data_IF_279871765395
#
_entry.id   IF_279871765395
#
_cell.length_a   1.000
_cell.length_b   1.000
_cell.length_c   1.000
_cell.angle_alpha   90.00
_cell.angle_beta   90.00
_cell.angle_gamma   90.00
#
_symmetry.space_group_name_H-M   'P 1'
#
loop_
_entity.id
_entity.type
_entity.pdbx_description
1 polymer ?
#
# COMPACT_ATOMS: atom_id res chain seq x y z
N UNK A 1 31.31 -32.02 -16.79
CA UNK A 1 30.29 -30.73 -15.94
C UNK A 1 31.01 -30.80 -15.26
N UNK A 2 32.44 -29.48 -14.69
CA UNK A 2 32.95 -29.71 -13.57
C UNK A 2 32.33 -28.62 -12.34
N UNK A 3 31.64 -28.95 -11.20
CA UNK A 3 31.66 -28.37 -10.40
C UNK A 3 32.68 -27.49 -9.83
N UNK A 4 32.39 -26.12 -9.69
CA UNK A 4 32.81 -24.85 -9.58
C UNK A 4 32.59 -24.71 -7.99
N UNK A 5 33.67 -25.26 -6.94
CA UNK A 5 33.13 -24.93 -5.69
C UNK A 5 33.93 -23.72 -5.54
N UNK A 6 33.32 -22.43 -5.00
CA UNK A 6 33.62 -20.98 -4.77
C UNK A 6 33.14 -21.08 -3.36
N UNK A 7 33.94 -20.60 -2.35
CA UNK A 7 33.85 -20.10 -1.06
C UNK A 7 33.34 -18.56 -1.31
N UNK A 8 32.97 -18.16 -2.41
CA UNK A 8 32.45 -16.73 -3.05
C UNK A 8 30.82 -16.93 -2.46
N UNK A 9 29.91 -16.12 -2.16
CA UNK A 9 28.68 -16.10 -1.93
C UNK A 9 27.95 -16.12 -3.13
N UNK A 10 27.04 -17.32 -3.27
CA UNK A 10 26.05 -17.69 -4.87
C UNK A 10 25.48 -16.18 -4.23
N UNK A 11 25.80 -15.82 -5.65
CA UNK A 11 24.92 -14.65 -6.51
C UNK A 11 23.09 -14.70 -6.44
N UNK A 12 22.87 -15.07 -5.54
CA UNK A 12 21.67 -14.95 -5.22
C UNK A 12 20.72 -12.98 -5.17
N UNK A 13 21.22 -12.67 -6.08
CA UNK A 13 21.24 -11.16 -6.70
C UNK A 13 19.85 -11.05 -6.39
N UNK A 14 18.62 -11.64 -6.56
CA UNK A 14 17.29 -11.37 -7.25
C UNK A 14 16.73 -10.59 -5.86
N UNK A 15 17.31 -10.68 -4.42
CA UNK A 15 16.21 -10.10 -3.19
C UNK A 15 17.54 -8.97 -3.00
N UNK A 16 18.62 -9.05 -3.37
CA UNK A 16 19.52 -8.10 -2.90
C UNK A 16 19.03 -6.33 -3.42
N UNK A 17 19.34 -7.12 -5.44
CA UNK A 17 18.59 -6.28 -6.12
C UNK A 17 17.16 -5.84 -5.90
N UNK A 18 16.54 -5.93 -5.39
CA UNK A 18 15.07 -5.84 -5.27
C UNK A 18 14.87 -5.05 -4.09
N UNK A 19 15.88 -5.63 -3.26
CA UNK A 19 15.70 -4.17 -2.11
C UNK A 19 17.04 -2.50 -2.50
N UNK A 20 17.68 -3.47 -3.30
CA UNK A 20 18.26 -2.16 -3.57
C UNK A 20 17.70 -1.01 -4.64
N UNK A 21 16.63 -1.61 -5.35
CA UNK A 21 15.86 -1.24 -6.62
C UNK A 21 14.66 -0.42 -5.36
N UNK A 22 14.14 -0.89 -4.51
CA UNK A 22 13.19 -0.66 -3.55
C UNK A 22 13.61 0.96 -2.63
N UNK A 23 14.76 0.71 -2.66
CA UNK A 23 15.34 1.71 -1.57
C UNK A 23 15.96 3.18 -2.88
N UNK A 24 16.23 2.39 -3.59
CA UNK A 24 16.62 3.89 -4.98
C UNK A 24 15.45 4.41 -5.35
N UNK A 25 14.25 3.22 -5.96
CA UNK A 25 13.36 3.91 -6.51
C UNK A 25 11.91 4.58 -5.73
N UNK A 26 12.25 4.40 -4.31
CA UNK A 26 11.22 5.07 -3.60
C UNK A 26 11.90 6.37 -3.53
N UNK A 27 11.75 6.97 -4.92
CA UNK A 27 11.88 8.57 -4.81
C UNK A 27 11.35 9.31 -4.15
N UNK A 28 12.38 10.19 -3.15
CA UNK A 28 11.63 11.27 -2.16
C UNK A 28 10.82 11.89 -2.79
N UNK A 29 9.22 11.37 -2.27
CA UNK A 29 8.08 12.23 -2.61
C UNK A 29 8.30 13.68 -2.23
N UNK A 30 8.34 14.83 -2.64
CA UNK A 30 8.35 16.10 -1.94
C UNK A 30 7.32 16.09 -0.92
N UNK A 31 6.81 16.33 -0.19
CA UNK A 31 5.76 16.43 0.88
C UNK A 31 4.55 17.57 0.24
N UNK A 32 3.56 17.00 0.32
CA UNK A 32 2.24 17.23 -0.63
C UNK A 32 1.89 18.83 0.54
N UNK A 33 2.31 20.22 0.02
CA UNK A 33 2.01 20.75 0.59
C UNK A 33 0.79 21.47 0.22
N UNK A 34 -0.41 21.24 1.08
CA UNK A 34 -1.48 21.40 0.87
C UNK A 34 -2.69 23.07 1.74
N UNK A 35 -3.26 23.67 1.32
CA UNK A 35 -3.71 24.84 2.22
C UNK A 35 -4.82 24.47 3.20
N UNK A 36 -4.48 24.95 4.51
CA UNK A 36 -5.26 24.30 5.40
C UNK A 36 -6.50 24.66 5.63
N UNK A 37 -7.35 25.83 4.67
CA UNK A 37 -8.63 25.39 4.52
C UNK A 37 -9.43 25.17 3.51
N UNK A 38 -8.37 24.30 2.73
CA UNK A 38 -8.85 23.84 1.43
C UNK A 38 -8.84 22.28 2.65
N UNK A 39 -8.08 22.05 3.34
CA UNK A 39 -8.00 20.71 4.04
C UNK A 39 -8.84 20.53 4.83
N UNK A 40 -9.41 21.83 5.77
CA UNK A 40 -10.34 21.49 6.74
C UNK A 40 -12.07 21.58 5.74
N UNK A 41 -12.02 22.19 4.92
CA UNK A 41 -13.20 21.99 3.85
C UNK A 41 -13.66 20.66 3.31
N UNK A 42 -12.56 19.89 3.21
CA UNK A 42 -12.63 18.50 2.33
C UNK A 42 -12.79 17.56 3.63
N UNK A 43 -12.43 17.72 4.58
CA UNK A 43 -12.79 16.62 5.86
C UNK A 43 -14.69 17.26 6.24
N UNK A 44 -14.49 18.45 6.16
CA UNK A 44 -15.97 19.32 6.49
C UNK A 44 -17.45 18.65 6.05
N UNK A 45 -16.87 18.55 4.58
CA UNK A 45 -17.47 17.70 3.27
C UNK A 45 -17.97 16.37 3.50
N UNK A 46 -17.09 15.36 3.97
CA UNK A 46 -17.26 14.05 4.99
C UNK A 46 -17.97 14.20 5.83
N UNK A 47 -17.27 14.79 7.20
CA UNK A 47 -18.09 15.28 8.39
C UNK A 47 -19.84 15.12 7.95
N UNK A 48 -19.91 16.08 7.44
CA UNK A 48 -21.62 16.48 7.13
C UNK A 48 -22.39 15.88 5.98
N UNK A 49 -21.45 14.31 5.81
CA UNK A 49 -22.38 13.00 5.46
C UNK A 49 -22.38 12.19 6.63
N UNK A 50 -21.98 12.15 7.43
CA UNK A 50 -22.13 10.88 8.12
C UNK A 50 -20.96 10.27 8.52
N UNK A 51 -19.88 10.51 7.93
CA UNK A 51 -18.41 10.05 7.98
C UNK A 51 -17.69 10.45 9.41
N UNK A 52 -17.06 9.61 9.97
CA UNK A 52 -16.07 9.73 11.33
C UNK A 52 -15.03 10.78 11.09
N UNK A 53 -14.22 11.25 11.42
CA UNK A 53 -13.78 12.23 11.48
C UNK A 53 -11.99 11.66 11.21
N UNK A 54 -11.62 10.55 12.24
CA UNK A 54 -10.43 10.17 11.05
C UNK A 54 -10.21 9.26 9.66
N UNK A 55 -11.45 8.75 9.58
CA UNK A 55 -11.74 8.39 7.97
C UNK A 55 -11.87 9.47 7.03
N UNK A 56 -12.62 10.54 7.43
CA UNK A 56 -12.62 11.76 6.86
C UNK A 56 -11.40 13.06 6.55
N UNK A 57 -10.65 12.39 7.56
CA UNK A 57 -8.85 13.40 7.52
C UNK A 57 -8.29 11.91 6.67
N UNK A 58 -8.37 11.16 6.59
CA UNK A 58 -7.58 10.44 5.82
C UNK A 58 -8.29 10.41 4.05
N UNK A 59 -9.33 10.23 3.91
CA UNK A 59 -9.76 10.75 2.57
C UNK A 59 -9.46 12.25 2.04
N UNK A 60 -9.95 13.26 2.92
CA UNK A 60 -9.38 14.46 2.58
C UNK A 60 -8.18 14.70 2.51
N UNK A 61 -7.00 13.65 2.64
CA UNK A 61 -5.93 13.46 2.39
C UNK A 61 -5.58 13.42 1.26
N UNK A 62 -6.12 11.80 1.02
CA UNK A 62 -6.07 11.13 -0.49
C UNK A 62 -6.65 11.71 -1.94
N UNK A 63 -7.66 12.65 -1.58
CA UNK A 63 -8.26 13.74 -2.56
C UNK A 63 -7.29 14.25 -2.76
N UNK A 64 -7.11 15.36 -1.88
CA UNK A 64 -6.22 16.47 -2.45
C UNK A 64 -4.91 16.14 -3.00
N UNK A 65 -4.42 15.19 -2.25
CA UNK A 65 -3.09 14.45 -3.08
C UNK A 65 -3.15 14.29 -4.37
N UNK A 66 -4.45 12.92 -4.80
CA UNK A 66 -4.54 13.11 -6.41
C UNK A 66 -4.95 14.20 -7.45
N UNK A 67 -5.33 15.24 -6.56
CA UNK A 67 -5.90 16.25 -6.94
C UNK A 67 -4.31 16.76 -7.67
N UNK A 68 -4.00 17.18 -6.74
CA UNK A 68 -2.74 17.87 -6.75
C UNK A 68 -1.68 17.22 -7.14
N UNK A 69 -1.35 15.44 -8.07
CA UNK A 69 -0.95 15.22 -9.08
C UNK A 69 -1.76 15.46 -10.50
N UNK A 70 -2.74 15.16 -10.46
CA UNK A 70 -3.66 15.55 -11.86
C UNK A 70 -3.80 16.79 -12.03
N UNK A 71 -3.23 17.80 -11.05
CA UNK A 71 -3.15 19.38 -11.39
C UNK A 71 -4.71 19.77 -11.70
N UNK A 72 -5.76 19.34 -10.90
CA UNK A 72 -7.39 19.25 -10.74
C UNK A 72 -7.67 20.32 -9.70
N UNK A 73 -8.63 21.14 -9.75
CA UNK A 73 -9.22 22.05 -8.16
C UNK A 73 -9.53 20.55 -7.30
N UNK A 74 -9.35 20.69 -6.54
CA UNK A 74 -9.99 19.71 -5.07
C UNK A 74 -11.53 19.75 -4.79
N UNK A 75 -11.91 21.56 -5.30
CA UNK A 75 -13.25 21.71 -5.05
C UNK A 75 -14.40 20.86 -5.96
N UNK A 76 -13.67 21.09 -7.11
CA UNK A 76 -14.33 20.27 -8.39
C UNK A 76 -14.41 18.85 -8.06
N UNK A 77 -13.57 17.94 -7.69
CA UNK A 77 -14.09 16.96 -7.35
C UNK A 77 -14.61 16.50 -6.14
N UNK A 78 -14.77 17.25 -5.27
CA UNK A 78 -15.65 17.39 -4.37
C UNK A 78 -17.44 17.55 -4.56
N UNK A 79 -17.42 18.86 -5.61
CA UNK A 79 -18.42 19.05 -6.12
C UNK A 79 -19.23 17.23 -7.04
N UNK A 80 -17.87 17.17 -7.97
CA UNK A 80 -18.56 15.57 -8.36
C UNK A 80 -19.13 14.21 -7.53
N UNK A 81 -18.42 14.55 -6.23
CA UNK A 81 -18.72 13.43 -5.06
C UNK A 81 -20.25 13.92 -4.72
N UNK A 82 -20.53 15.06 -4.75
CA UNK A 82 -21.69 15.70 -4.05
C UNK A 82 -22.75 15.42 -4.45
N UNK A 83 -22.43 15.33 -6.33
CA UNK A 83 -23.78 15.16 -6.85
C UNK A 83 -23.95 13.97 -6.85
N UNK A 84 -23.62 12.60 -6.27
CA UNK A 84 -24.01 10.98 -6.30
C UNK A 84 -25.06 11.43 -5.10
N UNK A 85 -25.97 9.54 -5.52
CA UNK A 85 -26.74 9.62 -4.25
C UNK A 85 -25.58 8.93 -3.38
N UNK A 86 -25.92 9.33 -2.20
CA UNK A 86 -25.60 8.97 -0.43
C UNK A 86 -25.29 6.80 -0.72
N UNK A 87 -25.73 6.33 -1.26
CA UNK A 87 -25.13 4.51 -1.72
C UNK A 87 -23.87 4.96 -2.22
N UNK A 88 -24.09 5.37 -3.59
CA UNK A 88 -22.86 4.94 -4.68
C UNK A 88 -21.30 6.23 -4.13
N UNK A 89 -21.76 7.67 -3.35
CA UNK A 89 -20.53 7.78 -2.18
C UNK A 89 -20.01 7.27 -1.16
N UNK A 90 -20.61 6.10 -0.56
CA UNK A 90 -19.96 5.34 0.42
C UNK A 90 -19.40 4.35 -0.72
N UNK A 91 -20.45 3.74 -1.34
CA UNK A 91 -19.16 2.51 -2.34
C UNK A 91 -18.05 2.89 -2.69
N UNK A 92 -17.67 4.29 -3.74
CA UNK A 92 -16.78 4.94 -3.42
C UNK A 92 -15.45 5.19 -2.55
N UNK A 93 -16.24 5.96 -1.49
CA UNK A 93 -15.17 6.10 -0.77
C UNK A 93 -14.92 4.60 -0.22
N UNK A 94 -15.53 3.71 0.17
CA UNK A 94 -14.54 2.39 0.67
C UNK A 94 -13.84 1.74 -0.67
N UNK A 95 -13.96 2.05 -1.76
CA UNK A 95 -13.33 1.76 -2.61
C UNK A 95 -11.44 2.43 -2.78
N UNK A 96 -11.72 3.92 -2.54
CA UNK A 96 -10.68 4.99 -2.04
C UNK A 96 -10.08 4.00 -0.54
N UNK A 97 -10.48 4.01 0.45
CA UNK A 97 -10.22 3.63 1.83
C UNK A 97 -9.32 1.93 1.74
N UNK A 98 -10.05 1.42 0.91
CA UNK A 98 -9.70 -0.07 0.71
C UNK A 98 -8.53 0.09 -0.53
N UNK A 99 -8.01 0.72 -1.54
CA UNK A 99 -7.06 0.91 -2.29
C UNK A 99 -5.72 1.76 -2.06
N UNK A 100 -6.36 2.23 -0.76
CA UNK A 100 -5.46 3.23 0.00
C UNK A 100 -4.69 2.18 1.01
N UNK A 101 -5.05 1.40 1.68
CA UNK A 101 -5.29 0.45 2.60
C UNK A 101 -3.32 -0.08 2.54
N UNK A 102 -2.45 -0.12 3.56
CA UNK A 102 -1.21 -0.56 3.82
C UNK A 102 -1.17 -1.75 3.10
N UNK A 103 -0.67 -2.68 2.32
CA UNK A 103 -0.71 -3.52 2.24
C UNK A 103 0.00 -4.86 3.09
N UNK A 104 -1.16 -5.38 4.15
CA UNK A 104 -0.49 -6.40 5.44
C UNK A 104 -0.02 -7.54 5.01
N UNK A 105 0.63 -7.74 3.93
CA UNK A 105 0.62 -9.18 3.30
C UNK A 105 2.28 -9.28 2.39
N UNK A 106 2.74 -9.30 3.59
CA UNK A 106 4.34 -9.71 3.20
C UNK A 106 5.05 -10.33 4.43
N UNK A 107 4.35 -11.05 5.34
CA UNK A 107 5.04 -11.54 6.24
C UNK A 107 4.19 -12.80 6.76
N UNK A 108 4.03 -13.66 5.91
CA UNK A 108 3.17 -14.93 6.17
C UNK A 108 3.56 -16.29 5.66
N UNK A 109 5.09 -16.02 5.23
CA UNK A 109 5.58 -17.30 4.06
C UNK A 109 5.18 -18.39 4.96
N UNK A 110 4.16 -19.26 4.63
CA UNK A 110 3.70 -20.71 5.29
C UNK A 110 4.86 -21.78 5.26
N UNK A 111 5.65 -21.99 5.86
CA UNK A 111 6.59 -22.85 5.55
C UNK A 111 6.14 -24.06 5.58
N UNK A 112 5.40 -24.88 4.73
CA UNK A 112 5.12 -26.24 4.83
C UNK A 112 6.25 -27.02 5.01
N UNK A 113 6.47 -27.28 6.09
CA UNK A 113 7.64 -28.30 7.01
C UNK A 113 7.15 -29.59 6.44
N UNK A 114 7.86 -29.48 4.99
CA UNK A 114 7.21 -30.90 4.64
C UNK A 114 8.34 -32.38 5.54
N UNK A 115 7.45 -32.77 6.13
CA UNK A 115 8.24 -34.00 7.70
C UNK A 115 8.90 -35.04 6.54
N UNK A 116 10.23 -34.46 6.67
CA UNK A 116 11.35 -36.02 6.39
C UNK A 116 10.97 -36.63 7.27
N UNK A 117 10.32 -38.08 6.54
CA UNK A 117 10.21 -39.28 6.97
C UNK A 117 11.70 -39.80 6.12
N UNK A 118 12.50 -39.57 6.91
CA UNK A 118 14.06 -40.09 7.92
C UNK A 118 13.96 -41.13 8.43
N UNK A 119 13.30 -41.99 8.58
CA UNK A 119 13.70 -43.65 9.09
C UNK A 119 14.00 -44.66 8.29
N UNK A 120 15.94 -43.76 8.01
CA UNK A 120 16.69 -45.08 7.65
C UNK A 120 17.28 -46.02 9.07
N UNK A 121 16.33 -46.79 9.52
CA UNK A 121 17.19 -48.24 10.15
C UNK A 121 17.68 -48.63 9.21
N UNK A 122 18.99 -48.82 9.21
CA UNK A 122 20.29 -49.80 9.42
C UNK A 122 21.36 -49.40 10.28
N UNK A 123 21.02 -50.36 11.47
CA UNK A 123 21.93 -50.12 12.78
C UNK A 123 21.68 -51.69 13.34
N UNK A 124 22.71 -52.77 12.34
CA UNK A 124 23.12 -53.92 13.27
C UNK A 124 22.26 -54.90 14.39
N UNK A 125 21.73 -55.77 13.24
CA UNK A 125 21.34 -57.01 13.88
C UNK A 125 22.24 -58.38 13.25
#
# INVERSE_FOLDING_TARGET
MTKVYSNLPSENNDSLKKSIDELTNNQYVEPLEFNVGEYDATIGFFVKRGFDREPAEQLAYIILQQAKVDNINSQEVLQKLGNTNPAQLNEVVTMILNANRFRSSALGTRSKKTAKDSVSRNILG
#
